data_IF_781524538171
#
_entry.id   IF_781524538171
#
_cell.length_a   1.000
_cell.length_b   1.000
_cell.length_c   1.000
_cell.angle_alpha   90.00
_cell.angle_beta   90.00
_cell.angle_gamma   90.00
#
_symmetry.space_group_name_H-M   'P 1'
#
loop_
_entity.id
_entity.type
_entity.pdbx_description
1 polymer ?
2 polymer ?
3 polymer ?
#
# COMPACT_ATOMS: atom_id res chain seq x y z
N UNK A 1 -7.19 9.64 12.88
CA UNK A 1 -7.31 10.67 11.86
C UNK A 1 -5.98 11.40 11.66
N UNK A 2 -5.59 11.59 10.40
CA UNK A 2 -4.37 12.32 10.05
C UNK A 2 -4.69 13.28 8.91
N UNK A 3 -4.33 14.54 9.07
CA UNK A 3 -4.68 15.59 8.13
C UNK A 3 -3.42 16.23 7.57
N UNK A 4 -3.43 16.49 6.27
CA UNK A 4 -2.33 17.15 5.57
C UNK A 4 -2.91 18.30 4.74
N UNK A 5 -2.23 19.45 4.77
CA UNK A 5 -2.69 20.64 4.07
C UNK A 5 -1.54 21.25 3.29
N UNK A 6 -1.68 21.33 1.97
CA UNK A 6 -0.69 21.97 1.13
C UNK A 6 -0.75 23.49 1.31
N UNK A 7 0.34 24.14 0.91
CA UNK A 7 0.40 25.59 0.94
C UNK A 7 1.53 26.05 0.03
N UNK A 8 1.27 27.07 -0.78
CA UNK A 8 2.27 27.62 -1.65
C UNK A 8 1.76 28.70 -2.58
N UNK A 9 2.67 29.30 -3.33
CA UNK A 9 2.29 30.38 -4.25
C UNK A 9 1.43 29.88 -5.40
N UNK A 10 0.59 30.79 -5.92
CA UNK A 10 -0.26 30.43 -7.04
C UNK A 10 0.51 30.20 -8.32
N UNK A 11 1.40 31.12 -8.66
CA UNK A 11 2.18 31.02 -9.89
C UNK A 11 3.66 31.17 -9.58
N UNK A 12 4.48 30.57 -10.44
CA UNK A 12 5.93 30.64 -10.34
C UNK A 12 6.48 30.94 -11.73
N UNK A 13 7.25 32.03 -11.84
CA UNK A 13 7.91 32.34 -13.10
C UNK A 13 8.97 31.28 -13.41
N UNK A 14 9.22 31.01 -14.68
CA UNK A 14 10.21 29.97 -15.03
C UNK A 14 11.59 30.33 -14.53
N UNK A 15 12.38 29.30 -14.24
CA UNK A 15 13.74 29.35 -13.69
C UNK A 15 13.77 29.79 -12.24
N UNK A 16 12.63 29.87 -11.57
CA UNK A 16 12.59 30.13 -10.14
C UNK A 16 12.71 28.83 -9.36
N UNK A 17 12.64 28.91 -8.05
CA UNK A 17 12.65 27.75 -7.18
C UNK A 17 11.26 27.59 -6.56
N UNK A 18 10.67 26.42 -6.76
CA UNK A 18 9.32 26.15 -6.27
C UNK A 18 9.37 25.74 -4.80
N UNK A 19 8.46 26.30 -4.00
CA UNK A 19 8.44 26.04 -2.57
C UNK A 19 7.01 25.81 -2.10
N UNK A 20 6.74 24.61 -1.59
CA UNK A 20 5.45 24.29 -0.98
C UNK A 20 5.71 23.62 0.37
N UNK A 21 4.80 23.86 1.31
CA UNK A 21 4.90 23.28 2.64
C UNK A 21 3.63 22.49 2.93
N UNK A 22 3.81 21.27 3.44
CA UNK A 22 2.70 20.39 3.78
C UNK A 22 2.59 20.35 5.31
N UNK A 23 1.60 21.04 5.84
CA UNK A 23 1.40 21.15 7.28
C UNK A 23 0.60 19.95 7.76
N UNK A 24 1.25 19.05 8.51
CA UNK A 24 0.64 17.81 8.99
C UNK A 24 0.13 18.03 10.40
N UNK A 25 -1.09 17.58 10.67
CA UNK A 25 -1.69 17.67 12.00
C UNK A 25 -2.23 16.31 12.40
N UNK A 26 -2.32 16.09 13.71
CA UNK A 26 -2.82 14.88 14.37
C UNK A 26 -1.84 13.71 14.28
N UNK A 27 -0.67 13.88 13.69
CA UNK A 27 0.38 12.87 13.73
C UNK A 27 1.72 13.56 13.56
N UNK A 28 2.75 13.01 14.18
CA UNK A 28 4.07 13.62 14.19
C UNK A 28 4.98 12.92 13.19
N UNK A 29 5.72 13.72 12.41
CA UNK A 29 6.58 13.17 11.35
C UNK A 29 7.62 12.24 11.95
N UNK A 30 8.17 12.60 13.11
CA UNK A 30 9.30 11.87 13.69
C UNK A 30 8.91 10.52 14.27
N UNK A 31 7.62 10.23 14.45
CA UNK A 31 7.23 8.99 15.11
C UNK A 31 7.46 7.77 14.22
N UNK A 32 6.70 7.63 13.13
CA UNK A 32 7.05 6.70 12.07
C UNK A 32 6.03 6.68 10.95
N UNK A 33 6.52 7.02 9.74
CA UNK A 33 5.99 6.98 8.36
C UNK A 33 6.92 7.68 7.39
N UNK A 34 6.69 7.49 6.11
CA UNK A 34 7.44 8.14 5.04
C UNK A 34 6.52 9.10 4.30
N UNK A 35 7.00 10.33 4.10
CA UNK A 35 6.15 11.46 3.76
C UNK A 35 6.53 11.93 2.36
N UNK A 36 5.55 11.90 1.46
CA UNK A 36 5.81 11.96 0.04
C UNK A 36 5.25 13.24 -0.56
N UNK A 37 5.77 13.61 -1.72
CA UNK A 37 5.27 14.71 -2.53
C UNK A 37 4.89 14.17 -3.90
N UNK A 38 3.70 14.51 -4.38
CA UNK A 38 3.16 14.00 -5.62
C UNK A 38 2.57 15.16 -6.42
N UNK A 39 2.83 15.17 -7.72
CA UNK A 39 2.24 16.13 -8.64
C UNK A 39 1.44 15.40 -9.71
N UNK A 40 0.44 16.09 -10.26
CA UNK A 40 -0.40 15.54 -11.32
C UNK A 40 -0.49 16.55 -12.44
N UNK A 41 0.03 16.21 -13.60
CA UNK A 41 -0.01 17.11 -14.74
C UNK A 41 -1.43 17.23 -15.29
N UNK A 42 -1.77 18.37 -15.86
CA UNK A 42 -3.06 18.50 -16.55
C UNK A 42 -3.15 17.54 -17.72
N UNK A 43 -4.08 16.60 -17.63
CA UNK A 43 -4.31 15.66 -18.71
C UNK A 43 -3.44 14.42 -18.69
N UNK A 44 -2.52 14.30 -17.74
CA UNK A 44 -1.68 13.11 -17.61
C UNK A 44 -1.92 12.47 -16.24
N UNK A 45 -1.14 11.43 -15.97
CA UNK A 45 -1.29 10.68 -14.74
C UNK A 45 -0.65 11.39 -13.57
N UNK A 46 -0.41 10.62 -12.52
CA UNK A 46 0.22 11.11 -11.30
C UNK A 46 1.70 10.82 -11.35
N UNK A 47 2.52 11.81 -10.98
CA UNK A 47 3.96 11.62 -10.90
C UNK A 47 4.42 11.71 -9.45
N UNK A 48 5.26 10.76 -9.06
CA UNK A 48 5.82 10.73 -7.72
C UNK A 48 7.15 11.47 -7.71
N UNK A 49 7.21 12.55 -6.92
CA UNK A 49 8.42 13.37 -6.86
C UNK A 49 9.46 12.72 -5.96
N UNK A 50 9.08 12.40 -4.73
CA UNK A 50 10.00 11.82 -3.76
C UNK A 50 9.38 11.84 -2.39
N UNK A 51 10.16 11.38 -1.41
CA UNK A 51 9.70 11.44 -0.03
C UNK A 51 10.79 11.97 0.88
N UNK A 52 10.38 12.24 2.12
CA UNK A 52 11.27 12.35 3.26
C UNK A 52 10.66 11.53 4.39
N UNK A 53 11.51 10.78 5.10
CA UNK A 53 11.05 9.88 6.14
C UNK A 53 11.07 10.50 7.53
N UNK A 54 10.66 9.68 8.50
CA UNK A 54 10.82 10.06 9.90
C UNK A 54 12.29 10.16 10.26
N UNK A 55 13.14 9.38 9.59
CA UNK A 55 14.55 9.23 9.90
C UNK A 55 15.38 10.35 9.30
N UNK A 56 14.74 11.27 8.56
CA UNK A 56 15.45 12.27 7.79
C UNK A 56 15.92 11.78 6.44
N UNK A 57 15.71 10.50 6.12
CA UNK A 57 16.18 9.94 4.86
C UNK A 57 15.35 10.46 3.70
N UNK A 58 16.03 10.61 2.56
CA UNK A 58 15.43 11.13 1.34
C UNK A 58 15.56 10.13 0.21
N UNK A 59 14.57 10.13 -0.67
CA UNK A 59 14.65 9.45 -1.96
C UNK A 59 13.80 10.23 -2.94
N UNK A 60 14.37 10.51 -4.11
CA UNK A 60 13.68 11.26 -5.15
C UNK A 60 13.61 10.43 -6.42
N UNK A 61 12.66 10.78 -7.28
CA UNK A 61 12.52 10.12 -8.57
C UNK A 61 13.76 10.40 -9.42
N UNK A 62 14.32 9.38 -10.07
CA UNK A 62 15.51 9.62 -10.90
C UNK A 62 15.29 10.62 -12.02
N UNK A 63 14.03 10.82 -12.45
CA UNK A 63 13.74 11.89 -13.39
C UNK A 63 14.04 13.25 -12.79
N UNK A 64 13.73 13.43 -11.51
CA UNK A 64 13.77 14.73 -10.86
C UNK A 64 14.71 14.72 -9.65
N UNK A 65 15.83 14.00 -9.74
CA UNK A 65 16.72 13.92 -8.59
C UNK A 65 17.52 15.21 -8.39
N UNK A 66 18.04 15.78 -9.48
CA UNK A 66 18.91 16.95 -9.36
C UNK A 66 18.13 18.23 -9.08
N UNK A 67 16.89 18.31 -9.54
CA UNK A 67 16.11 19.53 -9.42
C UNK A 67 15.25 19.60 -8.16
N UNK A 68 15.25 18.56 -7.33
CA UNK A 68 14.34 18.46 -6.20
C UNK A 68 15.13 18.38 -4.90
N UNK A 69 14.66 19.13 -3.89
CA UNK A 69 15.13 18.99 -2.52
C UNK A 69 13.90 18.98 -1.61
N UNK A 70 13.76 17.94 -0.79
CA UNK A 70 12.65 17.83 0.14
C UNK A 70 13.21 17.93 1.56
N UNK A 71 12.78 18.95 2.29
CA UNK A 71 13.25 19.23 3.64
C UNK A 71 12.07 19.36 4.57
N UNK A 72 12.35 19.24 5.88
CA UNK A 72 11.31 19.25 6.89
C UNK A 72 11.68 20.21 8.02
N UNK A 73 10.65 20.70 8.70
CA UNK A 73 10.79 21.51 9.91
C UNK A 73 10.17 20.71 11.05
N UNK A 74 11.02 20.15 11.91
CA UNK A 74 10.56 19.25 12.96
C UNK A 74 9.67 19.96 13.97
N UNK A 75 9.94 21.24 14.24
CA UNK A 75 9.16 21.95 15.26
C UNK A 75 7.75 22.27 14.78
N UNK A 76 7.60 22.67 13.51
CA UNK A 76 6.31 23.08 12.97
C UNK A 76 5.51 21.93 12.38
N UNK A 77 6.03 20.71 12.38
CA UNK A 77 5.40 19.56 11.73
C UNK A 77 5.12 19.86 10.26
N UNK A 78 6.16 20.24 9.55
CA UNK A 78 6.07 20.52 8.12
C UNK A 78 7.19 19.79 7.40
N UNK A 79 6.92 19.41 6.15
CA UNK A 79 7.94 18.94 5.24
C UNK A 79 7.71 19.60 3.90
N UNK A 80 8.77 20.18 3.34
CA UNK A 80 8.63 21.10 2.22
C UNK A 80 9.34 20.57 0.98
N UNK A 81 8.90 21.08 -0.17
CA UNK A 81 9.46 20.74 -1.47
C UNK A 81 10.22 21.94 -2.02
N UNK A 82 11.35 21.68 -2.68
CA UNK A 82 12.09 22.71 -3.40
C UNK A 82 12.44 22.19 -4.78
N UNK A 83 11.78 22.75 -5.80
CA UNK A 83 12.00 22.39 -7.20
C UNK A 83 12.55 23.60 -7.93
N UNK A 84 13.76 23.48 -8.45
CA UNK A 84 14.48 24.59 -9.06
C UNK A 84 14.55 24.43 -10.58
N UNK A 85 14.90 25.53 -11.25
CA UNK A 85 15.02 25.58 -12.70
C UNK A 85 13.76 25.07 -13.38
N UNK A 86 12.61 25.60 -12.92
CA UNK A 86 11.33 25.11 -13.41
C UNK A 86 11.14 25.48 -14.87
N UNK A 87 10.29 24.69 -15.55
CA UNK A 87 9.86 24.96 -16.92
C UNK A 87 8.34 24.90 -16.96
N UNK A 88 7.79 25.14 -18.15
CA UNK A 88 6.34 25.01 -18.31
C UNK A 88 5.86 23.58 -18.06
N UNK A 89 6.75 22.60 -18.17
CA UNK A 89 6.40 21.21 -17.89
C UNK A 89 6.11 20.96 -16.41
N UNK A 90 6.45 21.91 -15.53
CA UNK A 90 6.22 21.74 -14.10
C UNK A 90 4.89 22.31 -13.64
N UNK A 91 4.08 22.87 -14.55
CA UNK A 91 2.73 23.27 -14.21
C UNK A 91 1.91 22.04 -13.85
N UNK A 92 1.51 21.92 -12.58
CA UNK A 92 0.83 20.72 -12.12
C UNK A 92 0.10 21.03 -10.82
N UNK A 93 -0.72 20.07 -10.40
CA UNK A 93 -1.37 20.09 -9.09
C UNK A 93 -0.53 19.25 -8.15
N UNK A 94 -0.05 19.85 -7.06
CA UNK A 94 0.92 19.22 -6.18
C UNK A 94 0.24 18.69 -4.92
N UNK A 95 0.42 17.41 -4.65
CA UNK A 95 -0.13 16.75 -3.48
C UNK A 95 1.00 16.32 -2.54
N UNK A 96 0.71 16.34 -1.25
CA UNK A 96 1.56 15.71 -0.25
C UNK A 96 0.78 14.57 0.38
N UNK A 97 1.42 13.41 0.51
CA UNK A 97 0.71 12.22 0.94
C UNK A 97 1.56 11.42 1.91
N UNK A 98 0.88 10.77 2.86
CA UNK A 98 1.55 9.88 3.79
C UNK A 98 1.76 8.51 3.14
N UNK A 99 2.67 7.73 3.74
CA UNK A 99 3.06 6.47 3.15
C UNK A 99 3.76 5.64 4.21
N UNK A 100 3.71 4.32 4.04
CA UNK A 100 4.62 3.42 4.73
C UNK A 100 5.76 3.09 3.77
N UNK A 101 6.85 2.52 4.30
CA UNK A 101 7.99 2.34 3.41
C UNK A 101 7.61 1.50 2.20
N UNK A 102 7.57 2.14 1.03
CA UNK A 102 7.10 1.51 -0.19
C UNK A 102 5.72 0.88 0.02
N UNK A 103 4.74 1.74 0.33
CA UNK A 103 3.39 1.29 0.61
C UNK A 103 2.31 2.14 0.00
N UNK A 104 1.05 1.85 0.33
CA UNK A 104 -0.05 2.63 -0.21
C UNK A 104 -0.14 3.98 0.51
N UNK A 105 -0.62 4.98 -0.22
CA UNK A 105 -0.67 6.35 0.28
C UNK A 105 -1.84 6.47 1.24
N UNK A 106 -1.55 6.34 2.54
CA UNK A 106 -2.59 6.23 3.54
C UNK A 106 -3.46 7.48 3.60
N UNK A 107 -2.84 8.65 3.55
CA UNK A 107 -3.56 9.92 3.62
C UNK A 107 -3.00 10.89 2.59
N UNK A 108 -3.87 11.77 2.10
CA UNK A 108 -3.49 12.80 1.15
C UNK A 108 -3.89 14.17 1.66
N UNK A 109 -3.09 15.17 1.30
CA UNK A 109 -3.52 16.54 1.45
C UNK A 109 -4.52 16.91 0.38
N UNK A 110 -5.09 18.11 0.53
CA UNK A 110 -6.05 18.58 -0.47
C UNK A 110 -5.41 18.86 -1.82
N UNK A 111 -4.08 19.01 -1.86
CA UNK A 111 -3.40 19.31 -3.09
C UNK A 111 -3.51 20.77 -3.46
N UNK A 112 -2.41 21.36 -3.91
CA UNK A 112 -2.40 22.76 -4.32
C UNK A 112 -2.04 22.86 -5.80
N UNK A 113 -2.56 23.90 -6.44
CA UNK A 113 -2.41 24.09 -7.87
C UNK A 113 -1.38 25.18 -8.14
N UNK A 114 -0.41 24.88 -8.99
CA UNK A 114 0.65 25.83 -9.32
C UNK A 114 0.81 25.92 -10.83
N UNK A 115 1.00 27.14 -11.31
CA UNK A 115 1.10 27.43 -12.75
C UNK A 115 2.44 28.08 -13.04
N UNK A 116 3.19 27.50 -13.98
CA UNK A 116 4.45 28.06 -14.43
C UNK A 116 4.14 28.97 -15.62
N UNK A 117 4.14 30.28 -15.38
CA UNK A 117 3.79 31.24 -16.42
C UNK A 117 4.63 32.50 -16.23
N UNK A 118 4.72 33.29 -17.31
CA UNK A 118 5.47 34.53 -17.29
C UNK A 118 4.54 35.74 -17.26
N UNK B 1 12.26 2.52 -15.33
CA UNK B 1 11.34 2.38 -14.20
C UNK B 1 10.52 1.11 -14.34
N UNK B 2 9.39 1.05 -13.65
CA UNK B 2 8.38 0.02 -13.84
C UNK B 2 7.13 0.71 -14.38
N UNK B 3 6.67 0.27 -15.54
CA UNK B 3 5.54 0.93 -16.21
C UNK B 3 4.24 0.24 -15.85
N UNK B 4 3.26 1.02 -15.42
CA UNK B 4 1.91 0.54 -15.13
C UNK B 4 0.99 1.06 -16.22
N UNK B 5 0.60 0.18 -17.15
CA UNK B 5 -0.23 0.55 -18.28
C UNK B 5 -1.69 0.31 -17.91
N UNK B 6 -2.49 1.38 -17.91
CA UNK B 6 -3.87 1.34 -17.44
C UNK B 6 -4.83 1.34 -18.61
N UNK B 7 -5.75 0.39 -18.62
CA UNK B 7 -6.78 0.29 -19.64
C UNK B 7 -8.13 0.02 -18.97
N UNK B 8 -9.22 0.61 -19.48
CA UNK B 8 -9.22 1.54 -20.61
C UNK B 8 -8.84 2.96 -20.19
N UNK B 9 -8.43 3.78 -21.15
CA UNK B 9 -8.08 5.16 -20.85
C UNK B 9 -9.28 5.94 -20.31
N UNK B 10 -10.44 5.72 -20.90
CA UNK B 10 -11.68 6.31 -20.42
C UNK B 10 -12.84 5.48 -20.97
N UNK B 11 -13.88 5.29 -20.15
CA UNK B 11 -15.00 4.46 -20.56
C UNK B 11 -16.31 5.14 -20.19
N UNK B 12 -17.40 4.66 -20.79
CA UNK B 12 -18.74 5.15 -20.54
C UNK B 12 -19.58 4.01 -19.96
N UNK B 13 -20.34 4.30 -18.91
CA UNK B 13 -21.10 3.25 -18.24
C UNK B 13 -22.33 3.83 -17.56
N UNK B 14 -23.40 3.05 -17.53
CA UNK B 14 -24.63 3.43 -16.86
C UNK B 14 -24.65 2.88 -15.43
N UNK B 15 -25.51 3.48 -14.60
CA UNK B 15 -25.63 3.04 -13.21
C UNK B 15 -26.18 1.61 -13.17
N UNK B 16 -25.57 0.79 -12.32
CA UNK B 16 -25.95 -0.60 -12.17
C UNK B 16 -25.05 -1.57 -12.90
N UNK B 17 -24.27 -1.09 -13.87
CA UNK B 17 -23.36 -1.96 -14.60
C UNK B 17 -22.23 -2.46 -13.68
N UNK B 18 -21.48 -3.42 -14.19
CA UNK B 18 -20.25 -3.87 -13.57
C UNK B 18 -19.08 -3.50 -14.48
N UNK B 19 -18.19 -2.66 -13.98
CA UNK B 19 -17.08 -2.11 -14.76
C UNK B 19 -15.77 -2.68 -14.23
N UNK B 20 -14.86 -3.01 -15.14
CA UNK B 20 -13.53 -3.49 -14.80
C UNK B 20 -12.51 -2.55 -15.40
N UNK B 21 -11.53 -2.16 -14.59
CA UNK B 21 -10.41 -1.33 -15.02
C UNK B 21 -9.13 -2.13 -14.85
N UNK B 22 -8.33 -2.20 -15.90
CA UNK B 22 -7.14 -3.02 -15.92
C UNK B 22 -5.89 -2.16 -15.80
N UNK B 23 -4.83 -2.75 -15.25
CA UNK B 23 -3.56 -2.06 -15.08
C UNK B 23 -2.46 -3.11 -15.19
N UNK B 24 -1.69 -3.05 -16.27
CA UNK B 24 -0.70 -4.08 -16.58
C UNK B 24 0.69 -3.59 -16.23
N UNK B 25 1.33 -4.28 -15.29
CA UNK B 25 2.66 -3.91 -14.84
C UNK B 25 3.71 -4.48 -15.78
N UNK B 26 4.65 -3.63 -16.20
CA UNK B 26 5.71 -4.07 -17.11
C UNK B 26 6.61 -5.11 -16.47
N UNK B 27 6.68 -5.15 -15.14
CA UNK B 27 7.46 -6.15 -14.41
C UNK B 27 6.62 -6.68 -13.27
N UNK B 28 6.99 -7.86 -12.77
CA UNK B 28 6.23 -8.47 -11.68
C UNK B 28 6.38 -7.64 -10.42
N UNK B 29 5.26 -7.38 -9.76
CA UNK B 29 5.25 -6.66 -8.48
C UNK B 29 4.52 -7.42 -7.39
N UNK B 30 3.97 -8.59 -7.68
CA UNK B 30 3.34 -9.38 -6.63
C UNK B 30 2.01 -8.77 -6.19
N UNK B 31 1.84 -8.62 -4.89
CA UNK B 31 0.61 -8.09 -4.30
C UNK B 31 0.78 -6.66 -3.82
N UNK B 32 1.83 -5.97 -4.27
CA UNK B 32 2.11 -4.60 -3.83
C UNK B 32 1.55 -3.58 -4.83
N UNK B 33 0.23 -3.62 -5.01
CA UNK B 33 -0.46 -2.70 -5.92
C UNK B 33 -1.69 -2.14 -5.20
N UNK B 34 -1.93 -0.85 -5.40
CA UNK B 34 -3.05 -0.15 -4.77
C UNK B 34 -3.86 0.58 -5.83
N UNK B 35 -5.10 0.89 -5.49
CA UNK B 35 -6.02 1.63 -6.34
C UNK B 35 -6.54 2.86 -5.61
N UNK B 36 -6.56 3.99 -6.30
CA UNK B 36 -7.01 5.26 -5.73
C UNK B 36 -8.12 5.85 -6.58
N UNK B 37 -9.04 6.56 -5.93
CA UNK B 37 -10.18 7.20 -6.58
C UNK B 37 -9.98 8.71 -6.52
N UNK B 38 -9.77 9.33 -7.68
CA UNK B 38 -9.71 10.78 -7.78
C UNK B 38 -11.02 11.29 -8.38
N UNK B 39 -11.76 12.04 -7.60
CA UNK B 39 -13.01 12.58 -8.13
C UNK B 39 -12.74 13.89 -8.85
N UNK B 40 -13.60 14.27 -9.83
CA UNK B 40 -13.32 15.49 -10.62
C UNK B 40 -13.15 16.73 -9.75
N UNK B 41 -11.95 17.28 -9.74
CA UNK B 41 -11.63 18.42 -8.90
C UNK B 41 -11.44 18.09 -7.44
N UNK B 42 -11.36 16.81 -7.07
CA UNK B 42 -11.26 16.37 -5.69
C UNK B 42 -9.90 15.72 -5.42
N UNK B 43 -9.71 15.34 -4.16
CA UNK B 43 -8.49 14.70 -3.69
C UNK B 43 -8.56 13.21 -4.04
N UNK B 44 -7.46 12.59 -4.43
CA UNK B 44 -7.46 11.12 -4.52
C UNK B 44 -7.76 10.49 -3.17
N UNK B 45 -8.56 9.44 -3.19
CA UNK B 45 -8.95 8.69 -2.02
C UNK B 45 -8.59 7.22 -2.20
N UNK B 46 -7.87 6.61 -1.26
CA UNK B 46 -7.44 5.21 -1.45
C UNK B 46 -8.61 4.25 -1.31
N UNK B 47 -8.75 3.36 -2.29
CA UNK B 47 -9.80 2.35 -2.30
C UNK B 47 -9.26 0.96 -1.97
N UNK B 48 -8.31 0.46 -2.75
CA UNK B 48 -7.83 -0.91 -2.67
C UNK B 48 -6.35 -0.88 -2.37
N UNK B 49 -5.93 -1.65 -1.36
CA UNK B 49 -4.52 -1.81 -1.02
C UNK B 49 -4.23 -3.29 -0.82
N UNK B 50 -2.97 -3.67 -1.08
CA UNK B 50 -2.55 -5.08 -1.13
C UNK B 50 -3.28 -5.87 -2.20
N UNK B 51 -3.83 -5.16 -3.20
CA UNK B 51 -4.43 -5.68 -4.43
C UNK B 51 -5.80 -6.33 -4.21
N UNK B 52 -6.20 -6.56 -2.96
CA UNK B 52 -7.49 -7.18 -2.71
C UNK B 52 -8.22 -6.66 -1.48
N UNK B 53 -7.64 -5.74 -0.72
CA UNK B 53 -8.19 -5.30 0.55
C UNK B 53 -8.74 -3.90 0.42
N UNK B 54 -9.98 -3.70 0.86
CA UNK B 54 -10.62 -2.38 0.79
C UNK B 54 -10.12 -1.50 1.92
N UNK B 55 -9.89 -0.23 1.59
CA UNK B 55 -9.53 0.76 2.60
C UNK B 55 -10.69 0.94 3.57
N UNK B 56 -10.36 1.34 4.80
CA UNK B 56 -11.37 1.50 5.83
C UNK B 56 -12.43 2.50 5.39
N UNK B 57 -13.68 2.03 5.25
CA UNK B 57 -14.78 2.85 4.80
C UNK B 57 -15.18 2.66 3.36
N UNK B 58 -14.47 1.84 2.60
CA UNK B 58 -14.80 1.62 1.19
C UNK B 58 -16.01 0.69 1.11
N UNK B 59 -17.04 1.03 0.32
CA UNK B 59 -18.20 0.15 0.22
C UNK B 59 -17.86 -1.18 -0.44
N UNK B 60 -18.68 -2.20 -0.11
CA UNK B 60 -18.37 -3.57 -0.51
C UNK B 60 -18.39 -3.77 -2.03
N UNK B 61 -19.01 -2.86 -2.78
CA UNK B 61 -19.07 -3.04 -4.22
C UNK B 61 -17.70 -2.94 -4.89
N UNK B 62 -16.72 -2.39 -4.19
CA UNK B 62 -15.36 -2.27 -4.70
C UNK B 62 -14.57 -3.53 -4.35
N UNK B 63 -13.98 -4.16 -5.36
CA UNK B 63 -13.18 -5.37 -5.17
C UNK B 63 -11.93 -5.29 -6.04
N UNK B 64 -10.80 -5.70 -5.47
CA UNK B 64 -9.54 -5.71 -6.17
C UNK B 64 -9.09 -7.13 -6.47
N UNK B 65 -8.65 -7.34 -7.71
CA UNK B 65 -8.20 -8.65 -8.17
C UNK B 65 -6.85 -8.49 -8.87
N UNK B 66 -6.27 -9.62 -9.27
CA UNK B 66 -5.03 -9.60 -10.00
C UNK B 66 -3.90 -10.33 -9.32
N UNK B 67 -3.01 -10.91 -10.12
CA UNK B 67 -1.84 -11.59 -9.60
C UNK B 67 -0.70 -11.39 -10.59
N UNK B 68 0.51 -11.23 -10.07
CA UNK B 68 1.66 -11.05 -10.93
C UNK B 68 1.69 -9.70 -11.62
N UNK B 69 1.41 -9.69 -12.93
CA UNK B 69 1.58 -8.51 -13.76
C UNK B 69 0.28 -7.83 -14.17
N UNK B 70 -0.86 -8.51 -14.07
CA UNK B 70 -2.14 -7.96 -14.47
C UNK B 70 -3.02 -7.73 -13.25
N UNK B 71 -3.58 -6.53 -13.13
CA UNK B 71 -4.39 -6.14 -11.98
C UNK B 71 -5.69 -5.50 -12.45
N UNK B 72 -6.79 -5.84 -11.77
CA UNK B 72 -8.11 -5.35 -12.13
C UNK B 72 -8.82 -4.81 -10.90
N UNK B 73 -9.48 -3.66 -11.08
CA UNK B 73 -10.38 -3.08 -10.08
C UNK B 73 -11.81 -3.26 -10.56
N UNK B 74 -12.67 -3.75 -9.67
CA UNK B 74 -14.02 -4.16 -10.06
C UNK B 74 -15.05 -3.50 -9.18
N UNK B 75 -16.09 -2.94 -9.81
CA UNK B 75 -17.25 -2.39 -9.12
C UNK B 75 -18.43 -3.31 -9.38
N UNK B 76 -18.95 -3.94 -8.31
CA UNK B 76 -20.00 -4.93 -8.50
C UNK B 76 -21.29 -4.28 -9.03
N UNK B 77 -21.74 -3.22 -8.37
CA UNK B 77 -22.94 -2.49 -8.78
C UNK B 77 -22.63 -1.01 -8.78
N UNK B 78 -22.61 -0.41 -9.97
CA UNK B 78 -22.18 0.98 -10.10
C UNK B 78 -23.22 1.92 -9.53
N UNK B 79 -22.75 3.01 -8.94
CA UNK B 79 -23.58 4.00 -8.27
C UNK B 79 -23.21 5.39 -8.75
N UNK B 80 -24.13 6.37 -8.62
CA UNK B 80 -23.81 7.73 -9.08
C UNK B 80 -22.60 8.34 -8.38
N UNK B 81 -22.35 8.00 -7.12
CA UNK B 81 -21.25 8.59 -6.37
C UNK B 81 -19.88 8.14 -6.88
N UNK B 82 -19.83 7.07 -7.67
CA UNK B 82 -18.57 6.47 -8.10
C UNK B 82 -17.98 7.13 -9.34
N UNK B 83 -18.64 8.14 -9.91
CA UNK B 83 -18.10 8.82 -11.09
C UNK B 83 -16.85 9.58 -10.65
N UNK B 84 -15.69 9.13 -11.11
CA UNK B 84 -14.40 9.69 -10.71
C UNK B 84 -13.36 9.14 -11.69
N UNK B 85 -12.08 9.38 -11.37
CA UNK B 85 -10.96 8.83 -12.12
C UNK B 85 -10.17 7.92 -11.19
N UNK B 86 -9.86 6.71 -11.66
CA UNK B 86 -9.23 5.69 -10.85
C UNK B 86 -7.80 5.44 -11.33
N UNK B 87 -6.87 5.36 -10.38
CA UNK B 87 -5.45 5.17 -10.67
C UNK B 87 -4.95 3.91 -9.97
N UNK B 88 -4.10 3.16 -10.66
CA UNK B 88 -3.34 2.09 -10.05
C UNK B 88 -1.96 2.60 -9.65
N UNK B 89 -1.25 1.81 -8.84
CA UNK B 89 -0.02 2.27 -8.24
C UNK B 89 0.75 1.08 -7.70
N UNK B 90 2.06 1.05 -7.95
CA UNK B 90 2.92 0.03 -7.38
C UNK B 90 3.55 0.53 -6.08
N UNK B 91 3.86 -0.41 -5.18
CA UNK B 91 4.76 -0.13 -4.08
C UNK B 91 5.66 -1.34 -3.82
N UNK B 92 6.24 -1.91 -4.88
CA UNK B 92 7.27 -2.93 -4.70
C UNK B 92 8.69 -2.41 -4.92
N UNK B 93 8.88 -1.44 -5.82
CA UNK B 93 10.21 -0.95 -6.12
C UNK B 93 10.16 0.56 -6.37
N UNK B 94 10.99 1.29 -5.63
CA UNK B 94 11.16 2.70 -5.90
C UNK B 94 11.89 2.89 -7.23
N UNK B 95 11.57 3.94 -8.00
CA UNK B 95 10.57 4.98 -7.71
C UNK B 95 9.14 4.48 -7.91
N UNK B 96 8.20 5.06 -7.18
CA UNK B 96 6.81 4.67 -7.26
C UNK B 96 6.16 5.24 -8.52
N UNK B 97 5.40 4.40 -9.21
CA UNK B 97 4.77 4.76 -10.48
C UNK B 97 3.27 4.52 -10.41
N UNK B 98 2.52 5.41 -11.04
CA UNK B 98 1.07 5.31 -11.15
C UNK B 98 0.67 4.90 -12.56
N UNK B 99 -0.61 4.59 -12.71
CA UNK B 99 -1.18 4.38 -14.03
C UNK B 99 -1.61 5.68 -14.67
N UNK B 100 -1.95 5.60 -15.96
CA UNK B 100 -2.34 6.80 -16.69
C UNK B 100 -3.71 7.33 -16.28
N UNK B 101 -4.52 6.50 -15.63
CA UNK B 101 -5.83 6.92 -15.19
C UNK B 101 -6.96 6.42 -16.08
N UNK B 102 -8.10 6.12 -15.47
CA UNK B 102 -9.29 5.69 -16.18
C UNK B 102 -10.46 6.54 -15.69
N UNK B 103 -11.18 7.16 -16.62
CA UNK B 103 -12.26 8.08 -16.27
C UNK B 103 -13.62 7.43 -16.55
N UNK B 104 -14.56 7.66 -15.64
CA UNK B 104 -15.89 7.09 -15.71
C UNK B 104 -16.88 8.12 -16.25
N UNK B 105 -17.64 7.74 -17.26
CA UNK B 105 -18.73 8.57 -17.78
C UNK B 105 -20.07 7.90 -17.47
N UNK B 106 -21.02 8.71 -17.00
CA UNK B 106 -22.40 8.25 -16.88
C UNK B 106 -23.04 8.28 -18.26
N UNK B 107 -23.50 7.12 -18.73
CA UNK B 107 -24.02 6.99 -20.09
C UNK B 107 -25.45 7.49 -20.21
N UNK C 1 -0.16 -1.80 18.56
CA UNK C 1 -0.44 -0.37 18.37
C UNK C 1 -1.36 -0.20 17.18
N UNK C 2 -0.76 0.05 16.02
CA UNK C 2 -1.56 0.09 14.79
C UNK C 2 -1.73 -1.34 14.26
N UNK C 3 -2.84 -1.58 13.57
CA UNK C 3 -3.26 -2.93 13.25
C UNK C 3 -3.41 -3.13 11.75
N UNK C 4 -3.21 -4.38 11.33
CA UNK C 4 -3.40 -4.81 9.95
C UNK C 4 -4.14 -6.14 9.97
N UNK C 5 -4.64 -6.55 8.81
CA UNK C 5 -5.47 -7.73 8.70
C UNK C 5 -4.66 -8.94 8.26
N UNK C 6 -4.93 -10.07 8.90
CA UNK C 6 -4.30 -11.36 8.58
C UNK C 6 -5.37 -12.34 8.18
N UNK C 7 -5.20 -12.95 7.01
CA UNK C 7 -6.13 -13.96 6.51
C UNK C 7 -5.42 -15.31 6.46
N UNK C 8 -6.17 -16.36 6.78
CA UNK C 8 -5.67 -17.73 6.71
C UNK C 8 -6.86 -18.66 6.65
N UNK C 9 -6.71 -19.85 6.06
CA UNK C 9 -7.85 -20.76 5.93
C UNK C 9 -8.33 -21.26 7.29
N UNK C 10 -9.64 -21.51 7.37
CA UNK C 10 -10.26 -21.87 8.63
C UNK C 10 -9.99 -23.31 9.03
N UNK C 11 -10.03 -24.25 8.09
CA UNK C 11 -9.89 -25.67 8.37
C UNK C 11 -8.82 -26.25 7.47
N UNK C 12 -7.86 -26.98 8.05
CA UNK C 12 -6.82 -27.67 7.30
C UNK C 12 -6.67 -29.09 7.85
N UNK C 13 -6.68 -30.08 6.96
CA UNK C 13 -6.44 -31.46 7.33
C UNK C 13 -4.95 -31.76 7.27
N UNK C 14 -4.53 -32.71 8.11
CA UNK C 14 -3.16 -33.21 8.04
C UNK C 14 -3.08 -34.35 7.02
N UNK C 15 -1.86 -34.70 6.65
CA UNK C 15 -1.62 -35.94 5.92
C UNK C 15 -1.45 -37.07 6.93
N UNK C 16 -1.19 -38.29 6.42
CA UNK C 16 -0.95 -39.41 7.31
C UNK C 16 0.30 -39.16 8.16
N UNK C 17 1.33 -38.56 7.56
CA UNK C 17 2.57 -38.29 8.28
C UNK C 17 2.35 -37.28 9.40
N UNK C 18 1.54 -36.25 9.15
CA UNK C 18 1.41 -35.14 10.07
C UNK C 18 1.80 -33.82 9.44
N UNK C 19 1.59 -33.71 8.13
CA UNK C 19 1.90 -32.50 7.39
C UNK C 19 0.66 -31.62 7.36
N UNK C 20 0.76 -30.44 7.95
CA UNK C 20 -0.31 -29.45 7.90
C UNK C 20 0.32 -28.13 7.42
N UNK C 21 0.11 -27.81 6.16
CA UNK C 21 0.65 -26.62 5.54
C UNK C 21 -0.50 -25.71 5.08
N UNK C 22 -0.36 -24.42 5.35
CA UNK C 22 -1.36 -23.43 4.97
C UNK C 22 -0.65 -22.14 4.59
N UNK C 23 -1.43 -21.17 4.13
CA UNK C 23 -0.93 -19.86 3.72
C UNK C 23 -1.49 -18.81 4.67
N UNK C 24 -0.63 -17.92 5.13
CA UNK C 24 -1.02 -16.84 6.03
C UNK C 24 -0.67 -15.52 5.34
N UNK C 25 -1.69 -14.84 4.81
CA UNK C 25 -1.52 -13.61 4.06
C UNK C 25 -1.95 -12.43 4.94
N UNK C 26 -1.12 -11.38 4.97
CA UNK C 26 -1.39 -10.19 5.77
C UNK C 26 -1.50 -8.97 4.87
N UNK C 27 -2.47 -8.11 5.17
CA UNK C 27 -2.68 -6.87 4.43
C UNK C 27 -1.62 -5.86 4.81
N UNK C 28 -0.49 -5.90 4.12
CA UNK C 28 0.66 -5.11 4.52
C UNK C 28 0.47 -3.64 4.18
N UNK C 29 0.78 -2.72 5.10
CA UNK C 29 0.76 -1.29 4.75
C UNK C 29 1.75 -0.95 3.65
N UNK C 30 2.84 -1.70 3.58
CA UNK C 30 3.86 -1.48 2.58
C UNK C 30 4.90 -2.59 2.70
N UNK C 31 6.04 -2.38 2.06
CA UNK C 31 7.08 -3.40 2.07
C UNK C 31 8.03 -3.13 3.23
N UNK C 32 8.22 -4.13 4.09
CA UNK C 32 8.83 -3.92 5.39
C UNK C 32 10.22 -4.53 5.45
N UNK C 33 11.03 -4.01 6.37
CA UNK C 33 12.37 -4.54 6.60
C UNK C 33 12.35 -5.75 7.52
N UNK C 34 11.94 -5.55 8.78
CA UNK C 34 11.86 -6.63 9.76
C UNK C 34 10.41 -7.06 9.93
N UNK C 35 10.17 -8.36 9.74
CA UNK C 35 8.84 -8.94 9.92
C UNK C 35 9.01 -10.19 10.78
N UNK C 36 8.31 -10.22 11.92
CA UNK C 36 8.32 -11.39 12.80
C UNK C 36 6.99 -12.10 12.68
N UNK C 37 7.03 -13.39 12.36
CA UNK C 37 5.84 -14.21 12.17
C UNK C 37 5.81 -15.27 13.27
N UNK C 38 4.62 -15.51 13.81
CA UNK C 38 4.46 -16.37 14.97
C UNK C 38 3.19 -17.19 14.83
N UNK C 39 3.26 -18.47 15.21
CA UNK C 39 2.13 -19.38 15.16
C UNK C 39 1.73 -19.76 16.58
N UNK C 40 0.44 -19.69 16.87
CA UNK C 40 -0.08 -19.80 18.22
C UNK C 40 -1.15 -20.90 18.27
N UNK C 41 -1.10 -21.71 19.32
CA UNK C 41 -1.99 -22.85 19.49
C UNK C 41 -3.03 -22.55 20.58
N UNK C 42 -4.31 -22.51 20.18
CA UNK C 42 -5.44 -22.30 21.09
C UNK C 42 -6.15 -23.62 21.39
N UNK C 43 -5.38 -24.69 21.57
CA UNK C 43 -5.96 -26.04 21.61
C UNK C 43 -6.97 -26.20 22.75
N UNK C 44 -6.62 -25.72 23.95
CA UNK C 44 -7.39 -26.03 25.15
C UNK C 44 -7.78 -24.75 25.89
N UNK C 45 -8.32 -23.78 25.14
CA UNK C 45 -8.63 -22.45 25.69
C UNK C 45 -7.39 -21.81 26.31
N UNK C 46 -6.23 -22.16 25.78
CA UNK C 46 -4.94 -21.70 26.25
C UNK C 46 -4.05 -21.44 25.04
N UNK C 47 -3.14 -20.48 25.17
CA UNK C 47 -2.29 -20.07 24.06
C UNK C 47 -0.89 -20.65 24.26
N UNK C 48 -0.33 -21.22 23.19
CA UNK C 48 1.00 -21.79 23.21
C UNK C 48 1.70 -21.43 21.91
N UNK C 49 2.84 -20.75 22.01
CA UNK C 49 3.63 -20.43 20.83
C UNK C 49 4.21 -21.71 20.23
N UNK C 50 4.19 -21.79 18.90
CA UNK C 50 4.64 -22.99 18.20
C UNK C 50 5.84 -22.63 17.32
N UNK C 51 5.61 -21.76 16.35
CA UNK C 51 6.68 -21.25 15.49
C UNK C 51 7.12 -19.89 16.02
N UNK C 52 8.32 -19.47 15.59
CA UNK C 52 8.79 -18.11 15.86
C UNK C 52 9.94 -17.82 14.93
N UNK C 53 9.80 -16.77 14.11
CA UNK C 53 10.84 -16.43 13.16
C UNK C 53 10.75 -14.95 12.81
N UNK C 54 11.85 -14.41 12.29
CA UNK C 54 11.93 -13.00 11.93
C UNK C 54 13.01 -12.81 10.87
N UNK C 55 12.73 -11.95 9.90
CA UNK C 55 13.68 -11.62 8.83
C UNK C 55 13.76 -10.12 8.63
N UNK C 56 14.97 -9.62 8.39
CA UNK C 56 15.27 -8.19 8.41
C UNK C 56 15.61 -7.65 7.02
N UNK C 57 15.01 -8.23 5.99
CA UNK C 57 15.21 -7.82 4.60
C UNK C 57 14.00 -8.35 3.81
N UNK C 58 14.20 -8.71 2.55
CA UNK C 58 13.08 -9.04 1.70
C UNK C 58 12.59 -10.44 2.04
N UNK C 59 12.73 -11.42 1.16
CA UNK C 59 12.07 -12.71 1.39
C UNK C 59 13.03 -13.76 1.96
N UNK C 60 13.91 -13.38 2.88
CA UNK C 60 14.83 -14.33 3.50
C UNK C 60 14.27 -14.87 4.82
N UNK C 61 13.14 -15.57 4.74
CA UNK C 61 12.54 -16.19 5.92
C UNK C 61 13.06 -17.62 6.08
N UNK C 62 13.67 -17.90 7.23
CA UNK C 62 14.15 -19.23 7.56
C UNK C 62 13.88 -19.48 9.04
N UNK C 63 13.02 -20.45 9.33
CA UNK C 63 12.62 -20.74 10.70
C UNK C 63 13.77 -21.33 11.51
N UNK C 67 11.36 -24.89 14.37
CA UNK C 67 11.85 -26.29 14.31
C UNK C 67 10.73 -27.12 13.72
N UNK C 68 9.56 -27.09 14.35
CA UNK C 68 8.38 -27.83 13.82
C UNK C 68 8.04 -27.18 12.51
N UNK C 69 8.35 -25.89 12.43
CA UNK C 69 7.86 -25.15 11.26
C UNK C 69 8.87 -24.97 10.16
N UNK C 70 8.59 -25.55 9.02
CA UNK C 70 9.33 -25.34 7.78
C UNK C 70 8.51 -24.39 6.91
N UNK C 71 9.10 -23.24 6.57
CA UNK C 71 8.35 -22.31 5.76
C UNK C 71 9.09 -21.04 5.38
N UNK C 72 8.80 -20.53 4.17
CA UNK C 72 9.43 -19.33 3.67
C UNK C 72 8.37 -18.34 3.23
N UNK C 73 8.72 -17.06 3.28
CA UNK C 73 7.78 -15.96 3.01
C UNK C 73 7.97 -15.43 1.61
N UNK C 74 6.85 -15.08 0.96
CA UNK C 74 6.84 -14.49 -0.39
C UNK C 74 5.95 -13.26 -0.35
N UNK C 75 6.54 -12.13 0.01
CA UNK C 75 5.79 -10.88 0.05
C UNK C 75 4.69 -10.93 1.10
N UNK C 76 3.46 -10.66 0.66
CA UNK C 76 2.31 -10.66 1.56
C UNK C 76 2.01 -12.04 2.14
N UNK C 77 2.41 -13.10 1.45
CA UNK C 77 2.05 -14.46 1.84
C UNK C 77 3.26 -15.17 2.42
N UNK C 78 3.08 -15.77 3.60
CA UNK C 78 4.08 -16.66 4.18
C UNK C 78 3.59 -18.10 3.99
N UNK C 79 4.45 -18.94 3.44
CA UNK C 79 4.11 -20.32 3.12
C UNK C 79 4.60 -21.19 4.27
N UNK C 80 3.66 -21.65 5.11
CA UNK C 80 4.00 -22.32 6.35
C UNK C 80 3.71 -23.81 6.27
N UNK C 81 4.55 -24.60 6.93
CA UNK C 81 4.36 -26.04 7.04
C UNK C 81 4.71 -26.48 8.45
N UNK C 82 3.88 -27.35 9.02
CA UNK C 82 4.06 -27.85 10.38
C UNK C 82 4.20 -29.37 10.33
N UNK C 83 5.28 -29.88 10.90
CA UNK C 83 5.56 -31.31 10.93
C UNK C 83 5.26 -31.88 12.31
N UNK C 84 5.37 -33.21 12.40
CA UNK C 84 5.32 -33.90 13.68
C UNK C 84 4.03 -33.70 14.44
N UNK C 85 2.89 -33.87 13.78
CA UNK C 85 1.60 -33.61 14.38
C UNK C 85 0.96 -34.92 14.83
N UNK C 86 0.69 -35.02 16.13
CA UNK C 86 -0.12 -36.10 16.68
C UNK C 86 -1.58 -35.63 16.77
N UNK C 87 -2.46 -36.57 17.12
CA UNK C 87 -3.86 -36.22 17.32
C UNK C 87 -4.02 -35.21 18.45
N UNK C 88 -3.17 -35.26 19.47
CA UNK C 88 -3.18 -34.23 20.49
C UNK C 88 -2.79 -32.86 19.96
N UNK C 89 -2.03 -32.80 18.86
CA UNK C 89 -1.67 -31.52 18.27
C UNK C 89 -2.84 -30.81 17.59
N UNK C 90 -4.00 -31.46 17.49
CA UNK C 90 -5.19 -30.84 16.93
C UNK C 90 -5.57 -29.58 17.72
N UNK C 91 -5.86 -28.51 17.00
CA UNK C 91 -6.25 -27.27 17.64
C UNK C 91 -6.36 -26.15 16.63
N UNK C 92 -6.68 -24.98 17.17
CA UNK C 92 -6.79 -23.75 16.38
C UNK C 92 -5.44 -23.04 16.38
N UNK C 93 -4.83 -22.91 15.21
CA UNK C 93 -3.52 -22.27 15.09
C UNK C 93 -3.67 -20.87 14.51
N UNK C 94 -3.26 -19.87 15.29
CA UNK C 94 -3.37 -18.48 14.91
C UNK C 94 -2.03 -18.02 14.36
N UNK C 95 -2.05 -17.43 13.17
CA UNK C 95 -0.85 -16.86 12.56
C UNK C 95 -0.79 -15.38 12.91
N UNK C 96 0.21 -15.01 13.69
CA UNK C 96 0.39 -13.65 14.18
C UNK C 96 1.60 -13.03 13.48
N UNK C 97 1.39 -11.91 12.81
CA UNK C 97 2.42 -11.27 12.00
C UNK C 97 2.73 -9.90 12.59
N UNK C 98 4.01 -9.69 12.89
CA UNK C 98 4.52 -8.45 13.46
C UNK C 98 5.56 -7.87 12.52
N UNK C 99 5.29 -6.69 11.97
CA UNK C 99 6.29 -5.97 11.17
C UNK C 99 6.87 -4.86 12.02
N UNK C 100 8.17 -4.98 12.33
CA UNK C 100 8.84 -4.17 13.33
C UNK C 100 9.39 -2.86 12.75
N UNK C 101 10.32 -2.98 11.81
CA UNK C 101 11.02 -1.87 11.19
C UNK C 101 10.73 -1.84 9.70
N UNK C 102 10.50 -0.66 9.11
CA UNK C 102 10.52 0.67 9.74
C UNK C 102 9.37 0.91 10.70
N UNK C 103 9.52 1.87 11.60
CA UNK C 103 8.40 2.24 12.46
C UNK C 103 7.26 2.79 11.63
N UNK C 104 6.03 2.69 12.12
CA UNK C 104 5.62 2.15 13.41
C UNK C 104 5.38 0.65 13.42
N UNK C 105 4.85 0.19 14.55
CA UNK C 105 4.55 -1.21 14.79
C UNK C 105 3.16 -1.54 14.26
N UNK C 106 3.07 -2.54 13.39
CA UNK C 106 1.79 -3.03 12.90
C UNK C 106 1.62 -4.47 13.37
N UNK C 107 0.45 -4.79 13.90
CA UNK C 107 0.15 -6.10 14.45
C UNK C 107 -1.07 -6.70 13.75
N UNK C 108 -0.96 -7.96 13.35
CA UNK C 108 -2.07 -8.67 12.74
C UNK C 108 -2.29 -10.04 13.35
N UNK C 109 -3.53 -10.32 13.75
CA UNK C 109 -3.90 -11.59 14.37
C UNK C 109 -4.91 -12.28 13.47
N UNK C 110 -4.60 -13.50 13.05
CA UNK C 110 -5.54 -14.28 12.27
C UNK C 110 -6.66 -14.85 13.11
N UNK C 111 -7.81 -15.09 12.47
CA UNK C 111 -8.95 -15.63 13.19
C UNK C 111 -8.70 -17.05 13.66
N UNK C 112 -7.86 -17.81 12.95
CA UNK C 112 -7.56 -19.17 13.33
C UNK C 112 -7.65 -20.16 12.19
N UNK C 113 -6.75 -21.15 12.22
CA UNK C 113 -6.77 -22.27 11.28
C UNK C 113 -6.92 -23.54 12.11
N UNK C 114 -8.13 -24.10 12.10
CA UNK C 114 -8.40 -25.31 12.88
C UNK C 114 -7.77 -26.50 12.15
N UNK C 115 -6.74 -27.08 12.74
CA UNK C 115 -6.05 -28.23 12.16
C UNK C 115 -6.52 -29.49 12.87
N UNK C 116 -7.10 -30.41 12.10
CA UNK C 116 -7.52 -31.71 12.61
C UNK C 116 -6.47 -32.74 12.23
N UNK C 117 -5.98 -33.46 13.23
CA UNK C 117 -4.95 -34.49 13.06
C UNK C 117 -5.46 -35.78 13.65
N UNK C 118 -5.36 -36.88 12.89
CA UNK C 118 -5.60 -38.20 13.45
C UNK C 118 -4.32 -39.00 13.34
N UNK C 119 -4.32 -40.20 13.91
CA UNK C 119 -3.15 -41.07 13.91
C UNK C 119 -3.56 -42.47 13.46
N UNK C 120 -2.68 -43.17 12.72
CA UNK C 120 -2.98 -44.52 12.22
C UNK C 120 -2.66 -45.63 13.22
#
# INVERSE_FOLDING_TARGET
QVQLQESGPGLVKPSQTLSLTCTVSAYSITSGYYWNWIRQHPGKGLEWIGYIGYDGSNNYNPSLKSRVTISRDTSKNQFSLKLSSVTAADTAVYYCARDYYSGYFDSWGQGTTLTVSS
DIQMTQSPSSLSASVGDRVTITCRASQNVGTYVAWYQQKPGKVPKPLIYSTSYRYSGVPSRFSGSGSGTDFTLTISSLQPEDVATYFCHQYDTYPLTFGAGTKLELK
CKAMHVAQPAVVLASSRGIASFVCEYASPGKATEVRVTVLRQADSQVTEVCAATYMMGNELTFLDDSICTGTSSGNQVNLTIQGLRAMDTGLYICKVELMYPPPYYLGIGNGTQIYVIDP
#
